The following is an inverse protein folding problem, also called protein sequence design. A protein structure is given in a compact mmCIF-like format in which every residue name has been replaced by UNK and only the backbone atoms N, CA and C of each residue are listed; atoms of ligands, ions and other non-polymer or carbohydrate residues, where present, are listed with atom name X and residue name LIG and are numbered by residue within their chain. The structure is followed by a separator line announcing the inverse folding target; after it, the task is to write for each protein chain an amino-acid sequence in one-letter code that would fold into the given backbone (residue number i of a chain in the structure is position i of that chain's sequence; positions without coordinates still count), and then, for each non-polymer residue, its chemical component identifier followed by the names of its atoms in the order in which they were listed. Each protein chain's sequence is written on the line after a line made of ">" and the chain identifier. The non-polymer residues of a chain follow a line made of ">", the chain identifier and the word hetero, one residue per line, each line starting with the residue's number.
data_IF_671612250608
#
_entry.id   IF_671612250608
#
_cell.length_a   1.000
_cell.length_b   1.000
_cell.length_c   1.000
_cell.angle_alpha   90.00
_cell.angle_beta   90.00
_cell.angle_gamma   90.00
#
_symmetry.space_group_name_H-M   'P 1'
#
loop_
_entity.id
_entity.type
_entity.pdbx_description
1 polymer ?
#
# COMPACT_ATOMS: atom_id res chain seq x y z
N UNK A 1 -3.58 -37.55 63.85
CA UNK A 1 -3.54 -38.06 62.84
C UNK A 1 -3.52 -37.10 61.22
N UNK A 2 -1.89 -36.75 61.28
CA UNK A 2 -1.95 -35.38 60.52
C UNK A 2 -1.50 -35.63 59.22
N UNK A 3 -2.39 -35.55 58.22
CA UNK A 3 -2.22 -35.44 56.81
C UNK A 3 -1.36 -34.16 56.39
N UNK A 4 -0.07 -34.60 55.74
CA UNK A 4 0.38 -33.14 54.92
C UNK A 4 0.45 -33.31 53.80
N UNK A 5 -0.07 -32.37 53.39
CA UNK A 5 -0.60 -31.98 51.69
C UNK A 5 1.06 -31.17 51.05
N UNK A 6 1.87 -31.89 50.48
CA UNK A 6 2.63 -31.52 49.79
C UNK A 6 2.16 -31.14 48.14
N UNK A 7 1.96 -29.75 48.61
CA UNK A 7 1.27 -29.00 47.36
C UNK A 7 2.99 -28.56 46.49
N UNK A 8 3.05 -29.42 45.19
CA UNK A 8 4.21 -29.42 44.45
C UNK A 8 3.73 -28.77 43.05
N UNK A 9 4.54 -27.17 43.38
CA UNK A 9 4.35 -25.63 42.54
C UNK A 9 5.11 -26.27 41.24
N UNK A 10 4.33 -26.55 40.10
CA UNK A 10 5.14 -27.33 39.12
C UNK A 10 4.96 -25.73 38.14
N UNK A 11 6.37 -25.15 38.01
CA UNK A 11 6.80 -23.86 37.69
C UNK A 11 6.58 -23.74 35.99
N UNK A 12 5.78 -23.26 35.34
CA UNK A 12 5.81 -23.34 33.70
C UNK A 12 6.46 -21.71 33.84
N UNK A 13 7.96 -22.05 33.00
CA UNK A 13 8.83 -20.97 32.74
C UNK A 13 7.84 -20.84 31.30
N UNK A 14 6.98 -19.69 31.41
CA UNK A 14 6.75 -19.04 29.79
C UNK A 14 7.74 -18.38 29.16
N UNK A 15 8.64 -18.79 28.38
CA UNK A 15 9.70 -18.69 27.15
C UNK A 15 8.56 -17.03 26.52
N UNK A 16 8.69 -15.87 27.15
CA UNK A 16 7.94 -14.71 25.99
C UNK A 16 9.18 -14.68 25.16
N UNK A 17 8.11 -15.19 24.25
CA UNK A 17 8.88 -14.69 22.71
C UNK A 17 8.58 -13.19 22.54
N UNK A 18 9.28 -11.98 22.54
CA UNK A 18 9.01 -10.71 22.88
C UNK A 18 9.43 -10.85 21.08
N UNK A 19 8.66 -10.38 20.24
CA UNK A 19 9.21 -10.08 18.87
C UNK A 19 9.41 -8.18 19.22
N UNK A 20 10.27 -7.86 19.24
CA UNK A 20 10.54 -6.52 19.03
C UNK A 20 9.76 -5.77 17.18
N UNK A 21 8.69 -5.47 17.65
CA UNK A 21 8.28 -4.63 16.02
C UNK A 21 8.83 -3.71 16.58
N UNK A 22 9.53 -3.10 15.17
CA UNK A 22 10.86 -2.12 15.11
C UNK A 22 9.45 -0.84 14.66
N UNK A 23 9.55 0.02 16.10
CA UNK A 23 8.68 0.82 16.59
C UNK A 23 9.34 2.25 15.31
N UNK A 24 8.04 2.54 14.25
CA UNK A 24 8.78 3.67 13.34
C UNK A 24 8.60 5.11 14.21
N UNK A 25 9.55 5.73 13.45
CA UNK A 25 9.80 7.18 14.56
C UNK A 25 9.20 7.93 13.71
N UNK A 26 7.89 8.37 14.01
CA UNK A 26 7.18 9.53 13.66
C UNK A 26 7.47 10.95 13.36
N UNK A 27 8.43 10.94 14.63
CA UNK A 27 8.85 12.65 15.00
C UNK A 27 10.11 13.05 13.87
N UNK A 28 10.38 12.07 12.66
CA UNK A 28 10.64 12.35 11.52
C UNK A 28 10.01 12.99 10.33
N UNK A 29 8.77 13.03 10.80
CA UNK A 29 7.37 13.68 9.99
C UNK A 29 7.78 14.71 9.46
N UNK A 30 8.32 15.15 8.17
CA UNK A 30 8.77 16.94 7.98
C UNK A 30 7.75 17.10 8.38
N UNK A 31 8.24 18.91 9.21
CA UNK A 31 7.27 19.83 9.35
C UNK A 31 6.17 20.36 8.34
N UNK A 32 5.26 20.67 8.80
CA UNK A 32 3.81 21.27 8.24
C UNK A 32 4.24 22.75 7.04
N UNK A 33 3.90 22.66 6.41
CA UNK A 33 4.23 23.92 5.64
C UNK A 33 3.65 25.35 6.43
N UNK A 34 4.76 26.71 6.55
CA UNK A 34 4.06 27.66 7.30
C UNK A 34 2.90 28.38 6.75
N UNK A 35 2.71 27.99 5.38
CA UNK A 35 1.66 28.96 4.39
C UNK A 35 0.24 28.43 5.11
N UNK A 36 -0.85 29.99 5.04
CA UNK A 36 -1.97 29.75 5.36
C UNK A 36 -3.21 29.85 3.80
N UNK A 37 -4.01 29.25 4.23
CA UNK A 37 -4.82 28.95 2.71
C UNK A 37 -4.57 28.13 1.84
N UNK A 38 -3.87 26.94 2.19
CA UNK A 38 -3.51 25.84 1.55
C UNK A 38 -4.64 25.24 1.47
N UNK A 39 -5.30 25.20 -0.07
CA UNK A 39 -6.19 24.62 -0.63
C UNK A 39 -6.13 22.99 -1.12
N UNK A 40 -7.30 22.04 -1.47
CA UNK A 40 -7.22 20.81 -2.34
C UNK A 40 -6.72 20.91 -3.54
N UNK A 41 -7.37 22.14 -4.31
CA UNK A 41 -7.65 22.12 -5.87
C UNK A 41 -6.19 22.63 -6.40
N UNK A 42 -5.80 23.98 -5.83
CA UNK A 42 -4.66 24.88 -6.04
C UNK A 42 -3.40 23.53 -5.55
N UNK A 43 -3.47 23.11 -4.42
CA UNK A 43 -1.62 22.50 -3.56
C UNK A 43 -2.15 21.38 -3.24
N UNK A 44 -3.13 20.62 -3.31
CA UNK A 44 -2.78 19.05 -3.21
C UNK A 44 -3.10 17.98 -4.70
N UNK A 45 -4.37 18.95 -5.08
CA UNK A 45 -4.97 18.10 -6.41
C UNK A 45 -3.78 17.80 -7.28
N UNK A 46 -2.77 18.80 -7.83
CA UNK A 46 -1.70 18.25 -8.37
C UNK A 46 -0.67 17.50 -7.85
N UNK A 47 -0.58 17.21 -6.83
CA UNK A 47 0.63 16.32 -6.26
C UNK A 47 -0.46 15.35 -6.33
N UNK A 48 -1.37 15.01 -6.14
CA UNK A 48 -2.16 13.56 -6.10
C UNK A 48 -1.82 12.95 -7.63
N UNK A 49 -2.10 13.99 -8.54
CA UNK A 49 -2.59 13.63 -9.83
C UNK A 49 -0.99 13.05 -10.17
N UNK A 50 -0.38 13.31 -9.80
CA UNK A 50 1.32 12.67 -10.50
C UNK A 50 1.63 11.83 -9.59
N UNK A 51 1.10 12.01 -8.20
CA UNK A 51 1.99 10.57 -7.08
C UNK A 51 0.94 9.32 -7.24
N UNK A 52 -0.46 9.83 -7.45
CA UNK A 52 -1.45 8.93 -6.03
C UNK A 52 -2.60 8.26 -7.21
N UNK A 53 -3.14 8.99 -8.30
CA UNK A 53 -4.56 8.96 -9.20
C UNK A 53 -4.30 7.82 -9.72
N UNK A 54 -3.03 7.41 -10.21
CA UNK A 54 -2.73 6.60 -11.21
C UNK A 54 -3.18 5.19 -10.56
N UNK A 55 -3.56 4.83 -9.27
CA UNK A 55 -3.82 3.89 -8.12
C UNK A 55 -5.32 3.96 -7.89
N UNK A 56 -5.19 5.14 -7.18
CA UNK A 56 -6.45 6.07 -6.43
C UNK A 56 -7.10 7.21 -7.04
N UNK A 57 -7.32 6.61 -8.82
CA UNK A 57 -8.52 7.69 -9.36
C UNK A 57 -9.47 7.19 -9.80
N UNK A 58 -10.40 7.53 -10.32
CA UNK A 58 -12.03 7.20 -10.62
C UNK A 58 -11.94 5.93 -10.94
N UNK A 59 -11.30 5.15 -12.11
CA UNK A 59 -11.99 4.29 -12.71
C UNK A 59 -11.97 2.90 -12.13
N UNK A 60 -10.37 2.55 -11.06
CA UNK A 60 -9.96 1.48 -10.29
C UNK A 60 -9.16 1.39 -8.96
N UNK A 61 -10.34 2.65 -8.18
CA UNK A 61 -9.24 3.00 -6.96
C UNK A 61 -8.88 2.04 -6.03
N UNK A 62 -7.92 1.44 -5.87
CA UNK A 62 -7.53 0.79 -4.80
C UNK A 62 -7.86 1.07 -3.42
N UNK A 63 -8.15 0.20 -2.63
CA UNK A 63 -8.57 -0.16 -1.46
C UNK A 63 -9.80 0.82 -1.69
N UNK A 64 -10.74 1.21 -2.60
CA UNK A 64 -11.71 2.01 -2.90
C UNK A 64 -11.47 3.49 -2.51
N UNK A 65 -10.29 3.76 -2.06
CA UNK A 65 -9.99 5.49 -2.01
C UNK A 65 -9.59 6.11 -3.26
N UNK A 66 -10.20 7.05 -3.39
CA UNK A 66 -9.59 8.04 -4.22
C UNK A 66 -9.12 9.10 -3.75
N UNK A 67 -8.40 9.72 -4.77
CA UNK A 67 -7.49 10.99 -4.29
C UNK A 67 -7.54 12.15 -5.51
N UNK A 68 -8.38 11.89 -6.59
CA UNK A 68 -8.84 12.70 -7.40
C UNK A 68 -9.59 13.55 -7.27
N UNK A 69 -10.26 13.96 -6.17
CA UNK A 69 -11.74 14.92 -5.66
C UNK A 69 -11.44 14.69 -4.23
N UNK A 70 -11.80 15.84 -3.87
CA UNK A 70 -11.94 16.48 -2.20
C UNK A 70 -12.73 15.81 -1.31
N UNK A 71 -13.68 15.38 -1.92
CA UNK A 71 -15.13 14.22 -1.53
C UNK A 71 -14.65 12.71 -1.38
N UNK A 72 -13.66 12.47 -2.20
CA UNK A 72 -13.15 11.11 -2.28
C UNK A 72 -12.23 11.00 -1.46
N UNK A 73 -11.42 11.81 -1.20
CA UNK A 73 -10.03 12.03 -0.28
C UNK A 73 -11.13 11.91 1.30
N UNK A 74 -12.17 12.85 1.47
CA UNK A 74 -12.53 13.06 2.91
C UNK A 74 -13.76 11.52 2.96
N UNK A 75 -14.02 10.77 1.80
CA UNK A 75 -14.85 9.54 2.13
C UNK A 75 -13.76 8.63 2.65
N UNK A 76 -12.33 8.30 2.46
CA UNK A 76 -11.58 7.48 2.93
C UNK A 76 -11.55 6.56 2.09
N UNK A 77 -11.61 5.25 2.79
CA UNK A 77 -11.33 3.46 2.45
C UNK A 77 -12.77 2.73 3.09
N UNK A 78 -12.86 1.58 2.80
CA UNK A 78 -13.76 0.68 3.31
C UNK A 78 -13.77 0.64 4.95
N UNK A 79 -12.32 0.66 4.93
CA UNK A 79 -11.85 1.00 6.65
C UNK A 79 -12.10 1.54 7.41
N UNK A 80 -12.51 2.81 6.86
CA UNK A 80 -12.63 4.27 7.41
C UNK A 80 -12.31 5.62 6.95
N UNK A 81 -11.49 6.35 7.73
CA UNK A 81 -11.03 7.76 7.03
C UNK A 81 -9.67 7.66 7.23
N UNK A 82 -8.71 8.38 5.94
CA UNK A 82 -7.69 8.18 6.32
C UNK A 82 -6.92 9.52 6.72
N UNK A 83 -7.65 10.64 6.90
CA UNK A 83 -7.05 11.92 7.52
C UNK A 83 -7.88 11.95 8.54
N UNK A 84 -7.19 12.65 9.37
CA UNK A 84 -8.10 13.64 10.59
C UNK A 84 -8.07 15.02 10.78
N UNK A 85 -8.87 15.54 10.20
CA UNK A 85 -9.24 16.97 10.16
C UNK A 85 -8.42 17.70 11.28
N UNK A 86 -7.66 18.96 11.14
CA UNK A 86 -7.16 19.72 12.18
C UNK A 86 -5.62 18.64 12.82
N UNK A 87 -5.44 17.51 12.44
CA UNK A 87 -4.57 16.48 13.03
C UNK A 87 -3.73 15.83 11.85
N UNK A 88 -2.51 16.47 11.41
CA UNK A 88 -1.79 15.50 10.01
C UNK A 88 -1.04 14.78 10.89
N UNK A 89 -0.60 14.61 11.57
CA UNK A 89 -0.24 13.70 12.47
C UNK A 89 -0.47 12.35 12.56
N UNK A 90 -1.72 11.95 13.19
CA UNK A 90 -2.24 11.29 13.45
C UNK A 90 -2.86 10.70 12.25
N UNK A 91 -3.10 11.07 10.73
CA UNK A 91 -3.51 10.85 9.74
C UNK A 91 -2.28 9.88 9.12
N UNK A 92 -4.13 8.69 8.78
CA UNK A 92 -2.64 7.77 7.80
C UNK A 92 -2.00 7.94 6.61
N UNK A 93 -3.01 9.11 5.63
CA UNK A 93 -2.48 9.68 4.80
C UNK A 93 -1.17 10.18 4.71
N UNK A 94 -0.97 11.14 6.04
CA UNK A 94 0.53 11.57 6.14
C UNK A 94 1.67 10.98 6.41
N UNK A 95 0.94 8.99 7.21
CA UNK A 95 1.98 8.33 7.58
C UNK A 95 2.55 7.43 6.47
N UNK A 96 1.68 7.16 5.37
CA UNK A 96 1.30 6.61 4.14
C UNK A 96 2.22 7.47 3.11
N UNK A 97 2.41 8.33 2.94
CA UNK A 97 3.25 9.40 1.98
C UNK A 97 4.29 10.12 2.34
N UNK A 98 4.53 9.97 3.93
CA UNK A 98 5.80 10.20 4.79
C UNK A 98 7.01 9.68 4.36
N UNK A 99 6.87 8.06 3.71
CA UNK A 99 7.42 7.08 3.54
C UNK A 99 8.65 6.32 4.44
N UNK A 100 8.13 6.77 5.77
CA UNK A 100 8.73 6.28 6.91
C UNK A 100 9.02 5.10 7.72
N UNK A 101 7.47 4.60 7.11
CA UNK A 101 7.38 3.21 7.24
C UNK A 101 7.72 2.26 5.46
N UNK A 102 7.72 1.15 5.84
CA UNK A 102 8.17 0.51 4.62
C UNK A 102 6.46 0.01 4.62
N UNK A 103 6.09 -0.70 5.47
CA UNK A 103 5.04 -1.44 5.12
C UNK A 103 3.36 -0.73 4.58
N UNK A 104 3.33 0.19 5.06
CA UNK A 104 1.99 1.66 4.81
C UNK A 104 2.64 2.40 3.84
N UNK A 105 3.96 2.60 3.65
CA UNK A 105 4.44 3.30 2.40
C UNK A 105 4.03 3.56 0.84
N UNK A 106 2.98 5.14 0.58
CA UNK A 106 2.72 5.19 -0.62
C UNK A 106 3.44 6.37 -1.35
N UNK A 107 3.51 6.56 -2.62
CA UNK A 107 3.47 5.22 -3.42
C UNK A 107 4.49 3.73 -2.73
N UNK A 108 4.52 2.73 -3.00
CA UNK A 108 5.23 1.48 -2.59
C UNK A 108 6.30 1.06 -3.73
N UNK A 109 7.50 1.25 -2.35
CA UNK A 109 8.82 1.20 -3.52
C UNK A 109 8.69 0.15 -4.35
N UNK A 110 9.50 -0.12 -5.43
CA UNK A 110 9.08 -0.53 -6.37
C UNK A 110 10.26 -1.95 -5.94
N UNK A 111 9.43 -3.32 -5.79
CA UNK A 111 10.36 -4.41 -5.36
C UNK A 111 11.38 -4.78 -6.91
N UNK A 112 12.44 -5.02 -6.07
CA UNK A 112 13.66 -5.34 -6.33
C UNK A 112 12.67 -6.99 -7.29
N UNK A 113 13.15 -7.00 -8.67
CA UNK A 113 12.07 -7.68 -9.34
C UNK A 113 13.43 -8.96 -9.48
N UNK A 114 12.72 -9.93 -8.48
CA UNK A 114 13.31 -11.38 -8.45
C UNK A 114 13.49 -11.70 -10.02
N UNK A 115 14.59 -12.12 -9.99
CA UNK A 115 15.06 -12.54 -11.51
C UNK A 115 14.25 -13.77 -11.16
N UNK A 116 14.43 -14.29 -12.78
CA UNK A 116 14.04 -15.57 -13.35
C UNK A 116 14.70 -16.90 -12.31
N UNK A 117 14.55 -17.22 -10.99
CA UNK A 117 15.10 -18.14 -10.45
C UNK A 117 14.36 -18.00 -9.11
N UNK A 118 13.91 -16.89 -8.34
CA UNK A 118 13.35 -16.96 -6.83
C UNK A 118 12.72 -18.26 -6.74
N UNK A 119 12.57 -18.52 -6.00
CA UNK A 119 11.57 -20.02 -5.11
C UNK A 119 10.45 -19.38 -5.38
N UNK A 120 9.57 -20.39 -6.12
CA UNK A 120 8.37 -21.00 -6.63
C UNK A 120 7.72 -21.02 -5.18
N UNK A 121 6.99 -20.23 -4.66
CA UNK A 121 6.18 -20.77 -3.31
C UNK A 121 5.44 -21.94 -3.39
N UNK A 122 6.31 -22.99 -2.86
CA UNK A 122 6.50 -24.33 -2.73
C UNK A 122 4.26 -24.65 -2.23
N UNK A 123 3.31 -24.20 -2.37
CA UNK A 123 2.15 -24.37 -1.78
C UNK A 123 0.87 -24.22 -2.90
N UNK A 124 1.13 -24.41 -4.25
CA UNK A 124 0.73 -25.11 -5.25
C UNK A 124 0.20 -26.51 -5.21
N UNK A 125 -0.65 -27.40 -5.21
CA UNK A 125 -0.76 -28.62 -5.51
C UNK A 125 -0.33 -28.67 -7.01
N UNK A 126 1.37 -30.04 -7.08
CA UNK A 126 1.46 -30.33 -8.19
C UNK A 126 0.23 -30.63 -9.68
N UNK A 127 0.26 -29.47 -10.17
CA UNK A 127 -1.07 -29.94 -11.37
C UNK A 127 -0.38 -31.07 -12.33
N UNK A 128 -1.20 -32.43 -12.68
CA UNK A 128 -0.20 -33.41 -13.36
C UNK A 128 0.12 -33.11 -14.56
N UNK A 129 1.46 -33.20 -14.99
CA UNK A 129 2.01 -32.77 -16.66
C UNK A 129 0.33 -32.96 -17.23
N UNK A 130 0.42 -32.01 -18.30
CA UNK A 130 -0.91 -32.10 -19.68
C UNK A 130 0.15 -32.62 -20.75
N UNK A 131 -0.53 -34.31 -20.60
CA UNK A 131 0.05 -34.36 -22.00
C UNK A 131 0.16 -33.63 -23.54
N UNK A 132 0.94 -33.65 -24.13
CA UNK A 132 1.41 -32.90 -25.48
C UNK A 132 0.49 -33.14 -25.99
N UNK A 133 -1.10 -32.22 -26.63
CA UNK A 133 -1.26 -32.10 -27.59
C UNK A 133 -0.75 -31.03 -28.39
N UNK A 134 -0.09 -32.04 -29.98
CA UNK A 134 0.74 -31.45 -30.92
C UNK A 134 -0.18 -30.52 -31.82
N UNK A 135 -0.37 -29.24 -31.49
CA UNK A 135 -0.88 -28.14 -32.56
C UNK A 135 0.03 -27.95 -33.47
N UNK A 136 -0.10 -28.38 -34.71
CA UNK A 136 0.87 -28.16 -35.66
C UNK A 136 0.69 -26.97 -36.30
N UNK A 137 1.59 -25.99 -36.67
CA UNK A 137 1.31 -24.81 -37.18
C UNK A 137 0.14 -24.69 -38.31
N UNK A 138 -1.16 -24.43 -38.08
CA UNK A 138 -1.63 -23.86 -39.09
C UNK A 138 -3.25 -23.71 -38.74
N UNK A 139 -3.70 -23.61 -37.64
CA UNK A 139 -4.84 -22.94 -37.53
C UNK A 139 -5.17 -21.93 -36.23
N UNK A 140 -4.85 -21.08 -36.83
CA UNK A 140 -4.80 -19.51 -36.16
C UNK A 140 -6.08 -18.83 -36.87
N UNK A 141 -7.49 -18.69 -36.53
CA UNK A 141 -8.23 -17.74 -37.32
C UNK A 141 -7.71 -16.22 -37.96
N UNK A 142 -8.04 -16.16 -39.09
CA UNK A 142 -7.73 -14.86 -39.12
C UNK A 142 -8.38 -13.74 -38.62
N UNK A 143 -7.93 -12.52 -37.87
CA UNK A 143 -8.78 -11.53 -37.46
C UNK A 143 -9.20 -11.10 -36.50
N UNK A 144 -8.85 -11.82 -35.47
CA UNK A 144 -8.86 -11.57 -33.77
C UNK A 144 -7.85 -10.12 -33.41
N UNK A 145 -8.68 -8.81 -32.76
CA UNK A 145 -7.97 -7.84 -32.67
C UNK A 145 -6.89 -8.24 -31.89
N UNK A 146 -5.59 -7.71 -32.33
CA UNK A 146 -4.31 -7.86 -31.14
C UNK A 146 -4.58 -7.53 -30.13
N UNK A 147 -4.35 -8.01 -29.25
CA UNK A 147 -4.58 -7.92 -27.88
C UNK A 147 -5.56 -8.71 -26.48
N UNK A 148 -5.47 -10.29 -26.67
CA UNK A 148 -5.76 -11.08 -25.50
C UNK A 148 -4.92 -11.42 -25.05
N UNK A 149 -4.71 -10.48 -23.98
CA UNK A 149 -3.74 -10.81 -22.83
C UNK A 149 -3.89 -12.65 -22.53
N UNK A 150 -3.09 -13.16 -22.40
CA UNK A 150 -2.92 -14.49 -21.39
C UNK A 150 -2.75 -14.70 -20.51
N UNK A 151 -3.43 -15.73 -19.51
CA UNK A 151 -3.63 -15.05 -18.34
C UNK A 151 -2.18 -15.43 -17.78
N UNK A 152 -1.73 -13.86 -17.22
CA UNK A 152 -0.63 -14.04 -16.27
C UNK A 152 0.23 -12.90 -16.97
N UNK A 153 -0.39 -12.17 -18.25
CA UNK A 153 0.61 -10.98 -18.94
C UNK A 153 -0.24 -9.60 -18.01
N UNK A 154 0.59 -9.06 -17.09
CA UNK A 154 0.02 -7.82 -16.41
C UNK A 154 0.42 -6.66 -17.92
N UNK A 155 -0.66 -5.96 -18.58
CA UNK A 155 0.04 -5.35 -19.57
C UNK A 155 1.29 -4.28 -19.01
N UNK A 156 1.52 -4.10 -20.05
CA UNK A 156 3.73 -3.93 -20.11
C UNK A 156 3.54 -2.45 -20.06
N UNK A 157 2.54 -1.86 -20.22
CA UNK A 157 2.13 -0.39 -20.50
C UNK A 157 1.73 0.60 -19.25
N UNK A 158 2.28 0.14 -18.08
CA UNK A 158 2.50 0.98 -16.68
C UNK A 158 3.64 2.04 -17.18
N UNK A 159 2.77 3.35 -17.25
CA UNK A 159 3.96 4.60 -17.58
C UNK A 159 5.02 4.50 -16.32
N UNK A 160 5.73 5.42 -16.19
CA UNK A 160 7.12 5.55 -15.45
C UNK A 160 6.30 5.21 -13.81
N UNK A 161 7.14 4.48 -12.78
CA UNK A 161 6.08 4.17 -11.29
C UNK A 161 6.27 5.65 -10.87
N UNK A 162 4.85 5.65 -9.92
CA UNK A 162 4.90 6.69 -9.29
C UNK A 162 5.93 7.19 -8.77
N UNK A 163 5.92 8.48 -8.38
CA UNK A 163 7.33 9.08 -7.30
C UNK A 163 6.70 9.15 -6.13
N UNK A 164 7.68 9.13 -4.86
CA UNK A 164 7.35 9.32 -3.53
C UNK A 164 6.87 10.72 -3.56
N UNK A 165 6.36 11.19 -2.66
CA UNK A 165 6.62 12.72 -2.52
C UNK A 165 7.62 13.69 -1.97
N UNK A 166 8.18 14.74 -2.13
CA UNK A 166 9.18 15.10 -1.18
C UNK A 166 8.64 16.18 0.02
N UNK A 167 9.94 15.62 0.56
CA UNK A 167 9.32 16.58 1.89
C UNK A 167 8.59 17.48 2.15
N UNK A 168 8.83 18.85 1.21
CA UNK A 168 8.15 19.76 1.14
C UNK A 168 6.65 19.46 0.96
N UNK A 169 6.47 18.44 0.11
CA UNK A 169 5.01 17.93 -0.62
C UNK A 169 4.18 17.60 1.08
N UNK A 170 4.72 16.47 1.17
CA UNK A 170 4.57 15.89 2.27
C UNK A 170 4.28 17.05 3.99
N UNK A 171 4.98 18.29 3.76
CA UNK A 171 4.54 19.31 4.61
C UNK A 171 3.14 20.05 4.34
N UNK A 172 3.46 20.52 3.03
CA UNK A 172 2.18 21.07 2.08
C UNK A 172 0.92 20.37 2.16
N UNK A 173 1.11 18.77 2.30
CA UNK A 173 -0.46 18.11 2.65
C UNK A 173 -0.67 18.20 4.19
N UNK A 174 0.57 17.92 4.91
CA UNK A 174 -0.14 18.26 6.87
C UNK A 174 -0.03 19.95 6.68
N UNK A 175 0.26 20.63 6.22
CA UNK A 175 -0.46 21.91 6.44
C UNK A 175 -2.06 22.33 5.86
N UNK A 176 -2.27 21.36 4.98
CA UNK A 176 -3.45 21.83 4.26
C UNK A 176 -4.65 20.68 5.68
N UNK A 177 -3.98 19.75 5.98
CA UNK A 177 -5.22 18.66 6.82
C UNK A 177 -5.13 19.65 8.21
N UNK A 178 -4.08 20.37 8.72
CA UNK A 178 -4.18 21.18 9.74
C UNK A 178 -5.00 22.07 10.08
N UNK A 179 -5.18 22.54 8.70
CA UNK A 179 -6.41 23.90 8.14
C UNK A 179 -7.68 23.16 8.19
N UNK A 180 -7.91 21.98 8.52
CA UNK A 180 -8.87 21.54 8.12
C UNK A 180 -9.46 21.02 6.90
N UNK A 181 -8.70 20.48 6.14
CA UNK A 181 -8.36 19.60 4.65
C UNK A 181 -9.88 20.26 3.69
N UNK A 182 -9.82 21.30 3.61
CA UNK A 182 -11.17 21.81 3.04
C UNK A 182 -10.45 22.05 1.37
#
# INVERSE_FOLDING_TARGET
>A
MKYLNAIILTGIAALGFSAAAATVDWSKLPPAATGTGVTFDKDIQPIFKTSCVRCHGAERPRAQLRLDTLDGVLKGTKQGSILTAGDSASSLLVKAVSQLDPETAMPPKPRARRGPGGPQGTNAPAMPPREGGDHGPGDRPPGGPPGTNAPGQRPRNFGPPAKPLTPEQVGLVRAWIDQGAK
#
